data_IF_875252215258
#
_entry.id   IF_875252215258
#
_cell.length_a   1.000
_cell.length_b   1.000
_cell.length_c   1.000
_cell.angle_alpha   90.00
_cell.angle_beta   90.00
_cell.angle_gamma   90.00
#
_symmetry.space_group_name_H-M   'P 1'
#
loop_
_entity.id
_entity.type
_entity.pdbx_description
1 polymer ?
#
# COMPACT_ATOMS: atom_id res chain seq x y z
N UNK A 1 -12.11 59.87 -67.79
CA UNK A 1 -11.27 59.45 -66.15
C UNK A 1 -11.72 58.09 -65.43
N UNK A 2 -10.60 57.83 -65.15
CA UNK A 2 -10.30 56.78 -63.88
C UNK A 2 -11.34 56.76 -62.84
N UNK A 3 -12.18 55.24 -62.99
CA UNK A 3 -12.47 54.23 -61.47
C UNK A 3 -11.51 53.40 -61.55
N UNK A 4 -10.48 53.61 -60.38
CA UNK A 4 -10.01 52.08 -60.09
C UNK A 4 -10.38 51.41 -59.08
N UNK A 5 -10.33 50.29 -58.53
CA UNK A 5 -9.93 49.15 -57.49
C UNK A 5 -11.14 49.18 -56.62
N UNK A 6 -11.54 48.02 -55.77
CA UNK A 6 -10.52 46.66 -56.45
C UNK A 6 -11.61 45.62 -55.12
N UNK A 7 -11.63 44.44 -55.45
CA UNK A 7 -11.51 43.22 -55.19
C UNK A 7 -12.84 42.37 -54.89
N UNK A 8 -12.11 41.20 -55.63
CA UNK A 8 -11.56 39.63 -55.17
C UNK A 8 -11.23 39.06 -55.92
N UNK A 9 -10.39 38.03 -55.53
CA UNK A 9 -9.56 37.15 -56.19
C UNK A 9 -8.86 35.89 -55.36
N UNK A 10 -9.51 34.91 -55.79
CA UNK A 10 -8.59 33.25 -55.47
C UNK A 10 -9.51 32.47 -54.50
N UNK A 11 -10.64 31.53 -55.27
CA UNK A 11 -10.56 30.09 -54.74
C UNK A 11 -11.29 29.54 -56.01
N UNK A 12 -10.47 29.13 -56.89
CA UNK A 12 -11.04 28.56 -58.24
C UNK A 12 -9.44 27.47 -59.05
N UNK A 13 -8.97 26.99 -58.10
CA UNK A 13 -7.81 25.90 -58.27
C UNK A 13 -7.03 24.73 -57.58
N UNK A 14 -8.28 23.89 -57.20
CA UNK A 14 -8.07 22.71 -56.27
C UNK A 14 -8.79 22.03 -56.58
N UNK A 15 -9.11 21.64 -57.81
CA UNK A 15 -10.51 20.96 -58.18
C UNK A 15 -10.08 19.57 -59.18
N UNK A 16 -8.68 19.37 -59.71
CA UNK A 16 -8.50 18.58 -60.63
C UNK A 16 -7.00 18.16 -60.36
N UNK A 17 -6.63 17.37 -58.99
CA UNK A 17 -5.87 16.13 -59.10
C UNK A 17 -6.23 14.84 -58.09
N UNK A 18 -8.19 14.60 -58.55
CA UNK A 18 -8.43 13.21 -57.91
C UNK A 18 -8.79 12.32 -58.59
N UNK A 19 -7.55 12.29 -60.06
CA UNK A 19 -7.71 10.48 -60.67
C UNK A 19 -6.60 10.42 -61.13
N UNK A 20 -6.15 9.78 -60.51
CA UNK A 20 -4.64 8.36 -61.19
C UNK A 20 -3.94 7.77 -59.89
N UNK A 21 -3.78 6.54 -59.68
CA UNK A 21 -2.85 5.74 -59.06
C UNK A 21 -3.56 5.11 -57.95
N UNK A 22 -4.19 4.07 -58.02
CA UNK A 22 -4.05 2.91 -57.48
C UNK A 22 -3.13 2.15 -57.67
N UNK A 23 -2.19 2.06 -56.98
CA UNK A 23 -1.00 0.77 -56.75
C UNK A 23 0.09 1.02 -56.07
N UNK A 24 0.21 0.29 -54.95
CA UNK A 24 1.11 0.67 -54.11
C UNK A 24 0.35 -0.05 -52.28
N UNK A 25 0.68 -0.96 -51.87
CA UNK A 25 0.27 -1.34 -50.36
C UNK A 25 1.90 -0.42 -50.12
N UNK A 26 2.17 0.17 -49.14
CA UNK A 26 2.97 0.20 -48.98
C UNK A 26 3.35 -0.29 -47.25
N UNK A 27 3.21 -1.64 -46.70
CA UNK A 27 3.81 -2.22 -46.48
C UNK A 27 5.19 -1.81 -45.03
N UNK A 28 4.67 -1.02 -44.18
CA UNK A 28 5.47 -0.62 -43.09
C UNK A 28 4.76 1.04 -42.46
N UNK A 29 3.59 0.33 -41.70
CA UNK A 29 3.15 1.16 -40.83
C UNK A 29 4.14 2.40 -39.79
N UNK A 30 4.34 2.88 -39.83
CA UNK A 30 5.61 3.83 -39.04
C UNK A 30 4.97 4.48 -38.21
N UNK A 31 5.00 4.54 -36.83
CA UNK A 31 4.22 4.75 -35.84
C UNK A 31 3.90 6.54 -36.17
N UNK A 32 2.98 6.88 -36.09
CA UNK A 32 2.62 8.15 -35.91
C UNK A 32 2.99 9.58 -35.11
N UNK A 33 3.18 10.30 -34.94
CA UNK A 33 3.85 11.46 -34.08
C UNK A 33 2.72 11.66 -33.11
N UNK A 34 1.95 11.01 -33.50
CA UNK A 34 0.37 10.84 -32.12
C UNK A 34 0.92 9.41 -31.53
N UNK A 35 1.05 8.46 -31.75
CA UNK A 35 1.31 7.19 -31.61
C UNK A 35 2.74 7.35 -30.60
N UNK A 36 3.59 7.73 -31.06
CA UNK A 36 4.57 8.17 -30.51
C UNK A 36 4.67 8.80 -29.17
N UNK A 37 3.44 10.53 -28.88
CA UNK A 37 3.26 11.15 -28.07
C UNK A 37 2.45 10.40 -27.52
N UNK A 38 1.80 9.18 -27.17
CA UNK A 38 0.87 8.54 -26.51
C UNK A 38 1.67 7.46 -25.93
N UNK A 39 2.51 6.80 -26.78
CA UNK A 39 3.58 6.10 -26.22
C UNK A 39 4.43 6.54 -25.08
N UNK A 40 4.95 7.64 -24.97
CA UNK A 40 5.52 8.65 -24.37
C UNK A 40 4.40 9.11 -23.48
N UNK A 41 3.89 9.27 -23.11
CA UNK A 41 3.18 9.49 -21.94
C UNK A 41 3.02 8.38 -21.34
N UNK A 42 2.00 7.32 -21.95
CA UNK A 42 2.14 6.43 -21.29
C UNK A 42 3.24 5.47 -20.31
N UNK A 43 4.48 5.77 -20.93
CA UNK A 43 5.85 5.42 -20.42
C UNK A 43 5.89 6.24 -19.03
N UNK A 44 5.83 7.70 -19.24
CA UNK A 44 5.80 8.83 -18.65
C UNK A 44 5.01 8.55 -17.18
N UNK A 45 3.61 8.01 -17.34
CA UNK A 45 2.64 7.45 -16.26
C UNK A 45 2.70 6.31 -15.19
N UNK A 46 3.20 5.62 -16.39
CA UNK A 46 4.30 4.29 -15.88
C UNK A 46 5.44 4.30 -15.15
N UNK A 47 6.27 4.82 -15.28
CA UNK A 47 7.46 5.52 -14.42
C UNK A 47 7.31 5.86 -13.20
N UNK A 48 6.40 6.82 -13.50
CA UNK A 48 6.08 7.70 -11.81
C UNK A 48 4.97 6.52 -11.26
N UNK A 49 4.30 5.79 -11.77
CA UNK A 49 3.53 5.36 -10.68
C UNK A 49 4.48 4.16 -10.32
N UNK A 50 5.65 3.47 -10.62
CA UNK A 50 6.60 2.77 -10.61
C UNK A 50 7.07 3.04 -9.16
N UNK A 51 7.66 4.67 -9.51
CA UNK A 51 8.34 5.46 -8.12
C UNK A 51 7.03 5.68 -6.98
N UNK A 52 5.87 5.77 -6.78
CA UNK A 52 4.78 5.89 -6.37
C UNK A 52 4.82 4.82 -5.39
N UNK A 53 4.71 3.56 -6.05
CA UNK A 53 4.89 2.15 -5.58
C UNK A 53 6.28 1.55 -4.83
N UNK A 54 7.60 2.36 -5.17
CA UNK A 54 8.82 2.15 -4.44
C UNK A 54 8.49 3.36 -3.17
N UNK A 55 7.91 4.16 -3.28
CA UNK A 55 8.11 5.25 -2.00
C UNK A 55 7.04 4.52 -0.83
N UNK A 56 5.67 3.95 -1.65
CA UNK A 56 5.10 3.12 -0.30
C UNK A 56 6.00 1.63 0.05
N UNK A 57 6.43 1.44 -0.35
CA UNK A 57 7.36 -0.09 0.02
C UNK A 57 7.87 0.61 0.95
N UNK A 58 8.85 1.87 0.73
CA UNK A 58 9.81 2.57 1.52
C UNK A 58 8.92 3.21 2.99
N UNK A 59 7.89 3.42 3.12
CA UNK A 59 6.71 3.65 3.80
C UNK A 59 6.93 2.41 4.86
N UNK A 60 5.92 1.07 4.49
CA UNK A 60 6.27 -0.11 4.67
C UNK A 60 7.41 -0.55 5.74
N UNK A 61 8.94 -0.62 4.80
CA UNK A 61 9.88 -0.62 5.65
C UNK A 61 10.64 0.03 6.94
N UNK A 62 10.00 1.69 7.05
CA UNK A 62 10.64 2.11 8.04
C UNK A 62 9.02 2.34 8.99
N UNK A 63 7.82 1.32 8.79
CA UNK A 63 6.97 1.43 9.67
C UNK A 63 7.26 0.09 10.49
N UNK A 64 8.32 -0.87 9.92
CA UNK A 64 8.59 -2.33 10.47
C UNK A 64 9.66 -1.57 11.27
N UNK A 65 10.75 -0.61 10.69
CA UNK A 65 11.64 -0.10 11.90
C UNK A 65 11.51 0.17 12.62
N UNK A 66 10.54 1.33 12.64
CA UNK A 66 9.62 2.45 13.84
C UNK A 66 9.14 1.39 14.83
N UNK A 67 8.33 0.42 14.44
CA UNK A 67 7.59 -0.47 15.26
C UNK A 67 8.74 -1.37 16.27
N UNK A 68 9.57 -2.04 15.43
CA UNK A 68 10.82 -2.43 16.01
C UNK A 68 11.97 -1.64 17.04
N UNK A 69 12.40 -0.21 17.37
CA UNK A 69 12.64 0.00 17.88
C UNK A 69 11.69 0.74 18.74
N UNK A 70 10.51 0.52 18.47
CA UNK A 70 9.75 0.96 19.59
C UNK A 70 9.60 0.02 20.77
N UNK A 71 9.82 -1.43 20.36
CA UNK A 71 9.57 -2.87 21.87
C UNK A 71 11.22 -2.86 22.16
N UNK A 72 12.17 -2.32 21.20
CA UNK A 72 13.79 -2.75 21.92
C UNK A 72 14.00 -1.12 22.45
N UNK A 73 13.43 0.14 22.50
CA UNK A 73 14.02 1.14 23.14
C UNK A 73 13.15 1.39 24.55
N UNK A 74 13.25 3.11 24.57
CA UNK A 74 13.34 3.14 26.50
C UNK A 74 12.00 2.61 26.96
N UNK A 75 10.87 2.67 26.38
CA UNK A 75 9.69 2.05 27.13
C UNK A 75 9.70 0.53 26.58
N UNK A 76 10.74 -0.37 26.47
CA UNK A 76 10.38 -1.70 26.21
C UNK A 76 9.81 -2.72 27.32
N UNK A 77 10.11 -2.22 29.10
CA UNK A 77 9.59 -2.86 29.71
C UNK A 77 8.26 -2.87 29.40
N UNK A 78 7.47 -1.81 29.19
CA UNK A 78 5.64 -1.84 29.04
C UNK A 78 5.37 -2.74 27.96
N UNK A 79 5.91 -2.66 26.97
CA UNK A 79 5.89 -3.41 25.57
C UNK A 79 6.21 -4.89 25.85
N UNK A 80 7.01 -5.00 27.09
CA UNK A 80 7.49 -6.72 27.31
C UNK A 80 6.49 -7.08 28.51
N UNK A 81 5.85 -6.14 29.12
CA UNK A 81 4.70 -6.39 29.93
C UNK A 81 3.40 -6.80 29.11
N UNK A 82 3.37 -6.20 27.87
CA UNK A 82 2.44 -6.48 27.36
C UNK A 82 2.14 -8.11 26.74
N UNK A 83 3.59 -8.09 26.02
CA UNK A 83 4.17 -9.46 25.50
C UNK A 83 3.86 -10.85 26.47
N UNK A 84 4.32 -10.22 27.76
CA UNK A 84 4.66 -11.41 29.13
C UNK A 84 3.10 -12.14 29.29
N UNK A 85 1.70 -10.68 28.96
CA UNK A 85 0.74 -10.89 29.63
C UNK A 85 0.25 -12.05 28.12
N UNK A 86 0.58 -11.69 27.15
CA UNK A 86 0.11 -12.37 26.19
C UNK A 86 0.20 -13.99 26.01
N UNK A 87 1.03 -14.78 26.86
CA UNK A 87 1.44 -15.93 27.37
C UNK A 87 0.59 -16.73 27.75
N UNK A 88 -0.46 -15.66 28.48
CA UNK A 88 -1.79 -16.49 29.55
C UNK A 88 -3.03 -15.71 29.23
N UNK A 89 -3.21 -15.61 28.02
CA UNK A 89 -3.93 -15.14 26.88
C UNK A 89 -4.63 -16.07 26.05
N UNK A 90 -5.46 -16.70 26.05
CA UNK A 90 -6.12 -17.79 24.73
C UNK A 90 -6.08 -17.10 23.71
N UNK A 91 -6.23 -15.64 23.27
CA UNK A 91 -6.26 -14.63 22.54
C UNK A 91 -5.03 -13.91 22.26
N UNK A 92 -4.13 -14.59 23.02
CA UNK A 92 -2.73 -14.19 22.84
C UNK A 92 -2.80 -12.81 22.78
N UNK A 93 -1.54 -12.02 22.10
CA UNK A 93 -1.90 -10.28 22.45
C UNK A 93 -2.63 -9.80 21.63
N UNK A 94 -3.59 -10.29 21.02
CA UNK A 94 -4.74 -9.35 20.45
C UNK A 94 -5.78 -9.63 21.62
N UNK A 95 -5.68 -10.54 22.24
CA UNK A 95 -6.57 -10.64 23.15
C UNK A 95 -6.20 -9.69 24.54
N UNK A 96 -5.18 -9.28 24.47
CA UNK A 96 -4.14 -8.59 26.03
C UNK A 96 -4.81 -7.09 25.02
N UNK A 97 -4.65 -6.97 24.03
CA UNK A 97 -4.52 -5.48 23.44
C UNK A 97 -6.03 -5.02 23.20
N UNK A 98 -7.24 -6.16 23.04
CA UNK A 98 -8.80 -5.84 23.03
C UNK A 98 -8.88 -5.49 24.66
N UNK A 99 -8.40 -5.96 25.94
CA UNK A 99 -8.68 -5.98 26.88
C UNK A 99 -7.49 -5.28 28.17
N UNK A 100 -7.20 -4.35 27.17
CA UNK A 100 -6.70 -3.03 27.73
C UNK A 100 -7.68 -1.93 27.95
N UNK A 101 -9.12 -1.90 26.96
CA UNK A 101 -9.79 -1.25 27.13
C UNK A 101 -10.52 -1.13 28.50
N UNK A 102 -11.18 0.10 28.52
CA UNK A 102 -11.75 0.31 30.57
C UNK A 102 -12.85 -0.78 30.67
N UNK A 103 -12.64 -0.93 32.18
CA UNK A 103 -13.56 -2.39 32.51
C UNK A 103 -12.90 -3.64 31.79
N UNK A 104 -11.67 -3.77 31.09
CA UNK A 104 -11.09 -5.09 30.65
C UNK A 104 -10.13 -5.47 31.82
N UNK A 105 -9.72 -7.40 31.58
CA UNK A 105 -8.81 -7.52 32.31
C UNK A 105 -7.60 -7.27 32.32
N UNK A 106 -7.37 -6.49 31.41
CA UNK A 106 -6.09 -5.71 31.40
C UNK A 106 -6.13 -4.16 31.29
N UNK A 107 -6.92 -3.53 31.79
CA UNK A 107 -6.69 -2.24 31.83
C UNK A 107 -5.69 -1.65 32.44
N UNK A 108 -5.34 -2.11 33.93
CA UNK A 108 -4.24 -2.10 34.73
C UNK A 108 -2.95 -1.64 33.50
N UNK A 109 -2.78 -2.37 32.53
CA UNK A 109 -1.40 -2.42 31.76
C UNK A 109 -1.68 -1.17 30.76
N UNK A 110 -2.94 -0.85 30.22
CA UNK A 110 -3.13 0.23 29.51
C UNK A 110 -3.35 1.89 30.57
N UNK A 111 -3.55 1.46 31.47
CA UNK A 111 -2.81 2.56 32.55
C UNK A 111 -1.82 2.88 32.89
N UNK A 112 -0.62 1.87 32.81
CA UNK A 112 0.95 2.10 32.51
C UNK A 112 1.12 2.33 31.66
N UNK A 113 0.71 2.10 30.09
CA UNK A 113 0.91 2.62 28.88
C UNK A 113 0.85 4.17 28.92
N UNK A 114 -0.15 4.57 29.62
CA UNK A 114 -0.71 6.02 29.54
C UNK A 114 0.27 6.80 30.48
N UNK A 115 0.75 6.38 31.69
CA UNK A 115 1.73 6.41 32.51
C UNK A 115 3.05 6.63 32.02
N UNK A 116 3.51 5.44 30.61
CA UNK A 116 4.82 5.46 30.43
C UNK A 116 4.79 6.63 29.25
N UNK A 117 4.10 6.53 28.37
CA UNK A 117 3.83 7.77 27.66
C UNK A 117 3.92 9.29 27.86
N UNK A 118 3.11 9.65 29.20
CA UNK A 118 3.25 10.42 29.85
C UNK A 118 4.70 11.14 30.88
N UNK A 119 5.21 10.62 31.47
CA UNK A 119 6.64 10.09 31.97
C UNK A 119 7.89 10.20 30.96
N UNK A 120 8.11 9.35 30.08
CA UNK A 120 8.61 8.79 29.19
C UNK A 120 8.97 9.88 28.06
N UNK A 121 9.25 10.88 27.43
CA UNK A 121 9.28 11.63 26.47
C UNK A 121 9.79 10.69 25.56
N UNK A 122 10.90 9.90 25.28
CA UNK A 122 11.57 9.22 24.34
C UNK A 122 10.33 8.17 23.37
N UNK A 123 10.26 7.42 24.77
CA UNK A 123 9.34 6.71 24.22
C UNK A 123 7.63 7.16 23.95
N UNK A 124 7.19 8.42 24.09
CA UNK A 124 6.15 8.98 23.96
C UNK A 124 6.30 9.22 21.87
N UNK A 125 7.90 10.10 21.60
CA UNK A 125 8.10 10.02 20.49
C UNK A 125 8.13 8.97 19.70
N UNK A 126 8.67 8.07 19.60
CA UNK A 126 9.02 6.72 19.42
C UNK A 126 7.37 5.90 18.79
N UNK A 127 6.62 6.28 20.48
CA UNK A 127 5.50 5.62 19.67
C UNK A 127 4.51 5.90 19.03
N UNK A 128 4.72 7.59 18.89
CA UNK A 128 3.82 8.58 17.68
C UNK A 128 4.78 7.97 16.46
N UNK A 129 5.70 8.08 16.56
CA UNK A 129 6.66 8.13 15.35
C UNK A 129 5.66 7.19 14.47
N UNK A 130 6.03 5.42 15.10
CA UNK A 130 5.70 3.85 15.19
C UNK A 130 4.00 4.45 14.67
N UNK A 131 3.04 4.73 14.82
CA UNK A 131 1.59 4.80 14.51
C UNK A 131 1.79 5.93 13.98
N UNK A 132 2.78 7.10 13.29
CA UNK A 132 2.53 7.70 12.35
C UNK A 132 3.01 7.12 10.96
N UNK A 133 4.20 6.07 10.98
CA UNK A 133 4.69 5.44 9.75
C UNK A 133 3.96 4.17 9.38
N UNK A 134 2.69 3.72 10.08
CA UNK A 134 2.30 2.77 10.55
C UNK A 134 1.15 3.13 9.47
N UNK A 135 0.65 4.41 9.74
CA UNK A 135 -0.89 5.35 9.05
C UNK A 135 0.03 5.48 7.87
N UNK A 136 1.09 6.15 7.69
CA UNK A 136 1.60 6.39 6.31
C UNK A 136 1.93 5.33 5.38
N UNK A 137 2.19 4.14 5.91
CA UNK A 137 2.30 2.79 5.03
C UNK A 137 1.13 2.66 4.79
N UNK A 138 -0.31 2.58 5.30
CA UNK A 138 -1.87 2.62 5.24
C UNK A 138 -2.28 3.19 4.38
N UNK A 139 -2.11 4.68 4.09
CA UNK A 139 -2.25 5.78 3.07
C UNK A 139 -1.71 5.35 1.90
N UNK A 140 -0.26 5.26 1.90
CA UNK A 140 0.40 4.76 0.80
C UNK A 140 0.16 3.68 -0.25
N UNK A 141 -0.61 2.64 0.86
CA UNK A 141 -1.14 1.34 0.11
C UNK A 141 -2.23 1.55 -0.42
N UNK A 142 -2.98 2.43 0.11
CA UNK A 142 -4.33 2.47 -0.54
C UNK A 142 -4.32 3.25 -1.71
N UNK A 143 -3.54 4.17 -1.79
CA UNK A 143 -2.98 4.69 -3.59
C UNK A 143 -2.65 3.63 -4.31
N UNK A 144 -1.80 2.65 -4.02
CA UNK A 144 -1.13 2.06 -4.92
C UNK A 144 -1.96 1.32 -5.06
N UNK A 145 -3.26 0.61 -4.32
CA UNK A 145 -4.34 -0.27 -4.97
C UNK A 145 -5.03 0.78 -6.13
N UNK A 146 -5.01 1.93 -5.85
CA UNK A 146 -6.02 2.34 -6.55
C UNK A 146 -5.81 2.93 -7.74
N UNK A 147 -3.81 2.84 -7.83
CA UNK A 147 -3.22 3.21 -9.05
C UNK A 147 -3.71 1.76 -9.98
N UNK A 148 -3.16 0.46 -9.22
CA UNK A 148 -3.16 -0.64 -9.86
C UNK A 148 -4.63 -1.45 -10.30
N UNK A 149 -5.63 -0.09 -9.82
CA UNK A 149 -7.07 -0.37 -10.79
C UNK A 149 -7.35 0.63 -11.26
N UNK A 150 -6.39 1.52 -12.00
CA UNK A 150 -6.75 2.52 -12.66
C UNK A 150 -5.68 1.96 -14.35
N UNK A 151 -4.83 1.50 -13.90
CA UNK A 151 -3.55 0.87 -14.89
C UNK A 151 -4.10 -0.60 -14.83
N UNK A 152 -4.61 -1.10 -14.38
CA UNK A 152 -5.67 -2.86 -14.30
C UNK A 152 -4.16 -3.17 -14.50
N UNK A 153 -3.65 -3.12 -13.04
CA UNK A 153 -1.97 -3.97 -12.40
C UNK A 153 -2.46 -4.13 -11.51
N UNK A 154 -3.76 -4.62 -10.78
CA UNK A 154 -4.14 -4.71 -9.27
C UNK A 154 -3.23 -6.30 -9.01
N UNK A 155 -3.04 -7.03 -9.52
CA UNK A 155 -2.77 -8.13 -9.15
C UNK A 155 -1.03 -8.21 -9.16
N UNK A 156 -0.63 -7.36 -9.61
CA UNK A 156 0.63 -6.76 -9.37
C UNK A 156 1.25 -6.05 -8.46
N UNK A 157 0.09 -5.36 -7.83
CA UNK A 157 0.04 -4.41 -6.59
C UNK A 157 0.24 -4.96 -5.80
N UNK A 158 -0.75 -6.37 -5.59
CA UNK A 158 -1.19 -7.08 -4.31
C UNK A 158 -0.06 -8.07 -3.93
N UNK A 159 0.21 -8.34 -5.70
CA UNK A 159 2.17 -9.55 -5.31
C UNK A 159 3.40 -8.90 -4.67
N UNK A 160 3.12 -7.52 -4.87
CA UNK A 160 4.43 -6.68 -4.96
C UNK A 160 4.23 -6.23 -3.32
N UNK A 161 3.42 -5.89 -2.58
CA UNK A 161 3.04 -5.90 -1.61
C UNK A 161 2.83 -6.97 -0.45
N UNK A 162 2.43 -8.15 -0.78
CA UNK A 162 2.00 -8.89 -0.17
C UNK A 162 3.07 -8.98 1.32
N UNK A 163 4.35 -9.48 1.00
CA UNK A 163 5.15 -9.60 1.94
C UNK A 163 5.26 -8.31 2.69
N UNK A 164 5.48 -7.21 2.16
CA UNK A 164 5.29 -5.67 3.62
C UNK A 164 4.11 -5.40 4.25
N UNK A 165 3.20 -6.17 3.62
CA UNK A 165 1.30 -5.88 4.17
C UNK A 165 1.61 -6.65 5.28
N UNK A 166 2.13 -8.43 4.97
CA UNK A 166 1.82 -9.27 6.22
C UNK A 166 3.36 -9.15 7.59
N UNK A 167 4.29 -8.65 7.07
CA UNK A 167 5.18 -7.80 8.31
C UNK A 167 4.63 -6.76 8.54
N UNK A 168 4.06 -5.93 8.43
CA UNK A 168 3.63 -4.50 8.69
C UNK A 168 2.23 -5.34 9.66
N UNK A 169 1.96 -6.37 8.97
CA UNK A 169 0.03 -6.78 9.97
C UNK A 169 1.14 -7.46 11.14
N UNK A 170 1.68 -7.98 10.88
CA UNK A 170 2.27 -8.74 12.21
C UNK A 170 2.83 -7.88 13.41
N UNK A 171 3.57 -7.13 13.24
CA UNK A 171 4.30 -6.02 13.98
C UNK A 171 3.19 -5.08 14.61
N UNK A 172 2.21 -5.03 13.52
CA UNK A 172 1.08 -3.42 14.09
C UNK A 172 0.38 -4.22 14.84
N UNK A 173 -0.46 -5.36 14.67
CA UNK A 173 -1.31 -6.48 15.58
C UNK A 173 -0.99 -6.66 16.38
N UNK A 174 0.51 -6.37 16.86
CA UNK A 174 1.31 -7.08 18.48
C UNK A 174 1.17 -5.50 19.16
N UNK A 175 1.50 -4.46 18.70
CA UNK A 175 1.85 -3.10 19.28
C UNK A 175 0.50 -2.52 19.41
N UNK A 176 0.04 -2.29 20.55
CA UNK A 176 -0.77 -1.03 21.04
C UNK A 176 -1.19 0.29 20.57
N UNK A 177 -2.26 0.56 20.25
CA UNK A 177 -2.48 1.58 19.22
C UNK A 177 -2.81 2.83 19.95
N UNK A 178 -3.53 3.80 19.39
CA UNK A 178 -3.29 5.12 19.98
C UNK A 178 -4.70 5.09 20.84
N UNK A 179 -5.74 4.16 20.38
CA UNK A 179 -6.92 4.17 21.73
C UNK A 179 -6.80 2.93 22.11
N UNK A 180 -7.48 3.07 23.36
CA UNK A 180 -7.69 1.62 24.58
C UNK A 180 -8.04 0.70 23.38
N UNK A 181 -7.69 -0.59 23.88
CA UNK A 181 -8.30 -1.48 23.04
C UNK A 181 -8.11 -1.73 21.76
N UNK A 182 -7.26 -1.45 21.23
CA UNK A 182 -6.51 -1.31 19.67
C UNK A 182 -5.44 -1.50 19.51
N UNK A 183 -4.71 -2.43 18.10
CA UNK A 183 -3.68 -2.39 18.34
C UNK A 183 -2.82 -1.24 17.21
N UNK A 184 -1.63 -1.26 16.98
CA UNK A 184 -1.44 -0.21 15.57
C UNK A 184 -1.79 -0.43 14.33
N UNK A 185 -1.86 -1.91 14.25
CA UNK A 185 -3.05 -2.37 12.70
C UNK A 185 -4.35 -1.05 13.03
N UNK A 186 -4.94 -1.10 13.78
CA UNK A 186 -6.93 -0.54 13.93
C UNK A 186 -6.09 0.86 13.57
N UNK A 187 -5.30 1.67 13.53
CA UNK A 187 -4.79 2.89 13.44
C UNK A 187 -4.66 3.10 11.59
N UNK A 188 -4.47 2.13 10.82
CA UNK A 188 -4.72 2.26 9.30
C UNK A 188 -5.69 2.24 8.69
N UNK A 189 -6.10 2.35 7.91
CA UNK A 189 -7.22 2.87 7.07
C UNK A 189 -8.04 1.20 6.90
N UNK A 190 -9.33 1.27 6.70
CA UNK A 190 -9.83 -0.20 6.92
C UNK A 190 -9.30 -0.91 5.33
N UNK A 191 -9.55 -0.14 4.55
CA UNK A 191 -9.21 -0.74 3.23
C UNK A 191 -7.63 -1.25 2.87
N UNK A 192 -6.74 -0.43 4.14
CA UNK A 192 -5.38 -0.51 3.84
C UNK A 192 -5.44 -1.95 5.26
N UNK A 193 -6.12 -2.32 6.50
CA UNK A 193 -6.13 -3.47 6.92
C UNK A 193 -6.74 -4.68 6.07
N UNK A 194 -7.76 -4.14 5.24
CA UNK A 194 -8.33 -5.04 4.68
C UNK A 194 -7.32 -5.71 3.39
N UNK A 195 -6.07 -4.96 3.07
CA UNK A 195 -5.24 -5.91 2.28
C UNK A 195 -4.23 -6.32 3.08
N UNK A 196 -3.73 -5.44 4.03
CA UNK A 196 -2.88 -6.65 5.02
C UNK A 196 -3.26 -7.86 5.46
N UNK A 197 -4.60 -8.20 5.73
CA UNK A 197 -5.46 -9.56 6.04
C UNK A 197 -5.11 -10.34 4.66
N UNK A 198 -5.54 -9.56 3.34
CA UNK A 198 -5.66 -10.46 2.29
C UNK A 198 -4.00 -10.95 2.07
N UNK A 199 -2.88 -10.18 2.44
CA UNK A 199 -1.67 -10.76 2.34
C UNK A 199 -1.18 -11.56 3.33
N UNK A 200 -1.40 -11.32 4.70
CA UNK A 200 -1.62 -12.63 5.27
C UNK A 200 -1.92 -13.71 4.95
N UNK A 201 -3.24 -14.14 4.48
CA UNK A 201 -4.13 -15.27 3.97
C UNK A 201 -3.33 -15.93 3.03
N UNK A 202 -2.69 -15.38 1.96
CA UNK A 202 -2.07 -15.39 0.63
C UNK A 202 -0.89 -15.91 0.80
N UNK A 203 0.05 -15.41 1.88
CA UNK A 203 0.87 -16.32 2.41
C UNK A 203 0.79 -17.58 3.03
N UNK A 204 -0.29 -17.54 3.74
CA UNK A 204 -0.56 -18.77 4.92
C UNK A 204 -0.91 -19.62 3.42
N UNK A 205 -1.39 -19.54 3.07
CA UNK A 205 -2.14 -20.56 1.68
C UNK A 205 -0.62 -21.27 0.57
N UNK A 206 0.28 -20.08 0.57
CA UNK A 206 1.32 -20.62 -0.34
C UNK A 206 2.18 -21.82 0.20
N UNK A 207 2.46 -21.16 2.07
CA UNK A 207 3.74 -21.72 3.21
C UNK A 207 2.69 -23.03 3.97
N UNK A 208 1.61 -23.29 3.54
CA UNK A 208 1.07 -24.04 4.31
C UNK A 208 1.56 -25.39 4.17
N UNK A 209 2.11 -26.33 5.00
CA UNK A 209 3.13 -27.67 4.66
C UNK A 209 1.44 -28.65 4.13
N UNK A 210 1.76 -29.12 3.37
CA UNK A 210 1.08 -30.23 2.23
C UNK A 210 0.39 -30.88 3.86
N UNK A 211 -0.80 -31.74 3.81
CA UNK A 211 -1.17 -32.73 4.74
C UNK A 211 -0.47 -33.62 4.88
N UNK A 212 0.32 -34.20 5.34
CA UNK A 212 0.96 -35.26 5.72
C UNK A 212 0.07 -36.69 5.57
N UNK A 213 0.10 -36.96 3.92
CA UNK A 213 -0.69 -38.31 3.80
C UNK A 213 0.08 -39.73 4.89
N UNK A 214 -0.95 -39.81 6.02
CA UNK A 214 -0.03 -40.89 6.61
C UNK A 214 -0.55 -42.27 6.55
N UNK A 215 0.37 -43.00 6.32
CA UNK A 215 0.23 -44.17 5.70
C UNK A 215 -0.80 -45.09 6.91
N UNK A 216 -1.86 -45.20 6.34
CA UNK A 216 -3.47 -46.06 6.81
C UNK A 216 -2.73 -47.08 5.54
N UNK A 217 -2.41 -48.12 5.53
CA UNK A 217 -2.66 -49.57 5.06
C UNK A 217 -2.25 -50.55 6.07
N UNK A 218 -2.86 -51.26 6.91
CA UNK A 218 -2.85 -52.30 7.50
C UNK A 218 -4.57 -53.09 7.73
N UNK A 219 -5.20 -53.66 7.30
CA UNK A 219 -4.75 -55.77 7.39
C UNK A 219 -4.39 -56.15 7.13
#
# INVERSE_FOLDING_TARGET
MTVAAAAVNGFSRFASALATRIEGQPRNVTPSWFDRAMEQTNARTAARAERDMDATAQLGSEAVEAMRNLRSGPGSSIMAAIHDAAGNDPDGVRGVLSQMKPGGRYETLHSQLTLEKSSNREFARQFEEAASKVEAYGKGREAADQLGVQLKTSTRVEQRFAQIDAQVGAEAAALPGRKPGQSMLEDMTEKAQEAVKKAIELLQKIFRPAPSSGPSMSP
#
